data_IF_676691600827
#
_entry.id   IF_676691600827
#
_cell.length_a   1.000
_cell.length_b   1.000
_cell.length_c   1.000
_cell.angle_alpha   90.00
_cell.angle_beta   90.00
_cell.angle_gamma   90.00
#
_symmetry.space_group_name_H-M   'P 1'
#
loop_
_entity.id
_entity.type
_entity.pdbx_description
1 polymer ?
#
# COMPACT_ATOMS: atom_id res chain seq x y z
N UNK A 1 -17.34 6.88 -21.50
CA UNK A 1 -16.73 8.09 -20.75
C UNK A 1 -15.05 7.93 -20.50
N UNK A 2 -14.62 9.31 -20.80
CA UNK A 2 -13.41 9.22 -21.02
C UNK A 2 -12.74 8.84 -19.68
N UNK A 3 -11.50 7.75 -19.71
CA UNK A 3 -10.93 7.50 -18.25
C UNK A 3 -10.17 8.44 -17.79
N UNK A 4 -9.54 9.34 -18.37
CA UNK A 4 -8.72 10.59 -18.36
C UNK A 4 -9.81 11.10 -17.21
N UNK A 5 -10.67 11.80 -18.04
CA UNK A 5 -11.59 12.96 -17.21
C UNK A 5 -12.21 12.32 -16.01
N UNK A 6 -12.26 10.55 -15.87
CA UNK A 6 -13.11 10.14 -14.64
C UNK A 6 -11.73 10.46 -13.26
N UNK A 7 -10.25 9.98 -13.66
CA UNK A 7 -9.18 10.23 -12.85
C UNK A 7 -9.09 11.74 -12.32
N UNK A 8 -8.91 12.45 -13.45
CA UNK A 8 -9.07 13.98 -12.95
C UNK A 8 -10.23 14.47 -11.76
N UNK A 9 -11.42 13.42 -12.29
CA UNK A 9 -12.19 14.01 -11.56
C UNK A 9 -12.20 13.68 -9.55
N UNK A 10 -11.51 12.38 -9.95
CA UNK A 10 -11.03 11.73 -8.17
C UNK A 10 -10.16 12.44 -7.45
N UNK A 11 -9.13 12.92 -8.50
CA UNK A 11 -8.21 13.57 -8.23
C UNK A 11 -8.40 15.12 -7.52
N UNK A 12 -8.91 15.94 -7.60
CA UNK A 12 -10.05 17.24 -7.87
C UNK A 12 -10.56 16.67 -6.42
N UNK A 13 -11.54 16.16 -6.08
CA UNK A 13 -12.77 15.40 -5.09
C UNK A 13 -12.10 14.81 -4.12
N UNK A 14 -10.61 14.13 -3.79
CA UNK A 14 -9.98 12.91 -3.45
C UNK A 14 -10.16 13.16 -1.86
N UNK A 15 -10.45 14.82 -1.82
CA UNK A 15 -10.79 15.12 -0.15
C UNK A 15 -12.07 14.73 0.38
N UNK A 16 -13.24 14.61 -0.42
CA UNK A 16 -14.60 14.33 -0.15
C UNK A 16 -15.36 12.32 -0.18
N UNK A 17 -13.95 11.64 -0.58
CA UNK A 17 -14.31 10.01 -0.62
C UNK A 17 -13.47 9.36 1.01
N UNK A 18 -14.56 8.90 1.46
CA UNK A 18 -13.88 7.82 2.04
C UNK A 18 -13.02 6.69 1.97
N UNK A 19 -12.84 5.89 3.17
CA UNK A 19 -12.13 4.44 2.60
C UNK A 19 -13.18 3.77 1.70
N UNK A 20 -14.15 3.53 2.21
CA UNK A 20 -15.39 2.71 1.67
C UNK A 20 -16.08 2.92 0.45
N UNK A 21 -16.04 4.49 0.14
CA UNK A 21 -16.30 4.90 -1.35
C UNK A 21 -15.03 4.79 -2.47
N UNK A 22 -13.98 4.41 -2.01
CA UNK A 22 -12.96 4.30 -2.76
C UNK A 22 -12.62 2.47 -2.87
N UNK A 23 -13.06 1.96 -2.32
CA UNK A 23 -13.37 0.59 -2.16
C UNK A 23 -14.09 -0.38 -3.03
N UNK A 24 -15.51 0.73 -3.28
CA UNK A 24 -16.29 0.43 -3.91
C UNK A 24 -16.22 0.91 -5.37
N UNK A 25 -15.46 1.86 -5.81
CA UNK A 25 -15.45 2.50 -6.60
C UNK A 25 -14.15 1.75 -7.39
N UNK A 26 -13.01 0.76 -6.88
CA UNK A 26 -12.11 0.48 -7.28
C UNK A 26 -12.73 -1.26 -7.84
N UNK A 27 -13.49 -1.92 -7.18
CA UNK A 27 -14.01 -3.01 -7.34
C UNK A 27 -15.31 -2.65 -8.50
N UNK A 28 -16.13 -1.37 -8.45
CA UNK A 28 -17.08 -1.17 -9.19
C UNK A 28 -16.34 -0.73 -10.92
N UNK A 29 -15.15 -0.01 -10.99
CA UNK A 29 -14.89 0.81 -12.33
C UNK A 29 -13.83 0.49 -12.54
N UNK A 30 -12.42 -0.03 -11.98
CA UNK A 30 -11.45 -0.19 -12.67
C UNK A 30 -11.34 -1.88 -13.13
N UNK A 31 -11.75 -2.38 -12.61
CA UNK A 31 -11.17 -4.31 -12.93
C UNK A 31 -10.04 -4.61 -12.34
N UNK A 32 -9.62 -5.42 -13.66
CA UNK A 32 -8.26 -6.63 -13.15
C UNK A 32 -7.14 -4.84 -13.94
N UNK A 33 -7.73 -4.23 -14.47
CA UNK A 33 -6.38 -2.78 -14.84
C UNK A 33 -5.84 -2.01 -14.10
N UNK A 34 -6.66 -1.82 -13.06
CA UNK A 34 -6.08 -1.31 -11.57
C UNK A 34 -4.89 -1.75 -10.62
N UNK A 35 -5.04 -2.98 -10.66
CA UNK A 35 -3.41 -3.90 -10.33
C UNK A 35 -2.42 -3.83 -11.36
N UNK A 36 -1.49 -3.40 -10.54
CA UNK A 36 -0.15 -3.83 -11.25
C UNK A 36 0.54 -5.23 -11.09
N UNK A 37 0.83 -5.72 -11.51
CA UNK A 37 2.15 -6.75 -11.55
C UNK A 37 3.11 -6.70 -10.77
N UNK A 38 3.20 -6.85 -9.53
CA UNK A 38 4.59 -6.83 -8.47
C UNK A 38 5.98 -6.51 -9.36
N UNK A 39 5.71 -7.70 -10.27
CA UNK A 39 6.79 -7.14 -11.04
C UNK A 39 7.30 -6.29 -12.20
N UNK A 40 5.99 -5.89 -12.87
CA UNK A 40 6.63 -4.78 -13.45
C UNK A 40 6.46 -3.60 -12.78
N UNK A 41 6.83 -3.48 -11.77
CA UNK A 41 6.89 -2.18 -10.83
C UNK A 41 8.42 -1.99 -10.90
N UNK A 42 8.70 -0.84 -11.81
CA UNK A 42 9.95 -0.65 -12.21
C UNK A 42 10.90 0.73 -11.80
N UNK A 43 9.51 1.61 -11.61
CA UNK A 43 9.63 3.31 -11.45
C UNK A 43 9.28 3.92 -10.10
N UNK A 44 9.53 5.22 -9.64
CA UNK A 44 8.78 5.54 -8.26
C UNK A 44 7.50 5.73 -8.40
N UNK A 45 6.57 5.93 -7.80
CA UNK A 45 5.45 6.46 -7.68
C UNK A 45 3.95 5.55 -7.11
N UNK A 46 3.29 5.96 -6.95
CA UNK A 46 2.12 4.99 -6.52
C UNK A 46 1.17 4.14 -6.77
N UNK A 47 1.35 2.98 -6.74
CA UNK A 47 1.09 1.84 -7.50
C UNK A 47 -0.23 0.81 -6.25
N UNK A 48 -1.29 0.09 -7.11
CA UNK A 48 -2.02 -0.97 -6.76
C UNK A 48 -1.42 -1.84 -6.98
N UNK A 49 -1.81 -3.09 -6.38
CA UNK A 49 -1.07 -4.54 -6.63
C UNK A 49 -1.47 -5.38 -5.64
N UNK A 50 -1.68 -6.85 -6.16
CA UNK A 50 -1.97 -8.17 -5.15
C UNK A 50 -0.62 -8.93 -5.25
N UNK A 51 -0.38 -9.38 -3.81
CA UNK A 51 0.81 -9.99 -3.70
C UNK A 51 0.71 -10.35 -2.16
N UNK A 52 1.94 -11.47 -1.87
CA UNK A 52 1.64 -12.21 -0.93
C UNK A 52 2.87 -11.91 -0.18
N UNK A 53 2.33 -11.91 1.52
CA UNK A 53 3.71 -11.56 2.74
C UNK A 53 4.66 -12.28 2.59
N UNK A 54 5.21 -12.44 1.95
CA UNK A 54 6.41 -13.46 1.87
C UNK A 54 7.60 -13.94 3.09
N UNK A 55 7.85 -12.43 3.95
CA UNK A 55 8.10 -13.16 5.36
C UNK A 55 7.86 -11.52 6.00
N UNK A 56 8.51 -11.52 7.51
CA UNK A 56 8.71 -10.74 8.42
C UNK A 56 9.86 -10.29 8.71
N UNK A 57 10.46 -9.18 8.43
CA UNK A 57 11.26 -8.61 8.89
C UNK A 57 11.65 -8.07 9.92
N UNK A 58 10.83 -7.41 10.95
CA UNK A 58 10.30 -7.45 12.33
C UNK A 58 9.96 -5.99 12.19
N UNK A 59 9.29 -5.80 14.06
CA UNK A 59 8.70 -4.73 14.27
C UNK A 59 10.33 -3.62 15.35
N UNK A 60 10.35 -2.33 15.02
CA UNK A 60 11.65 -1.47 15.87
C UNK A 60 10.58 -0.25 16.85
N UNK A 61 10.94 0.00 17.69
CA UNK A 61 10.73 1.09 18.25
C UNK A 61 11.87 2.00 18.38
N UNK A 62 11.57 3.41 18.53
CA UNK A 62 12.72 4.22 18.72
C UNK A 62 12.07 5.45 19.23
N UNK A 63 12.42 5.27 20.32
CA UNK A 63 12.17 7.01 21.67
C UNK A 63 13.00 8.59 21.04
N UNK A 64 11.99 9.23 20.65
CA UNK A 64 12.67 10.36 20.60
C UNK A 64 12.40 11.49 21.37
N UNK A 65 12.70 12.38 21.90
CA UNK A 65 11.95 13.40 23.07
C UNK A 65 11.23 13.66 23.31
N UNK A 66 9.94 13.74 22.16
CA UNK A 66 7.90 13.71 22.12
C UNK A 66 7.63 12.92 21.55
N UNK A 67 7.98 11.79 21.18
CA UNK A 67 7.13 10.76 20.28
C UNK A 67 8.26 9.51 20.04
N UNK A 68 7.25 8.10 20.70
CA UNK A 68 7.86 7.19 20.44
C UNK A 68 7.31 6.84 18.43
N UNK A 69 8.29 6.83 17.79
CA UNK A 69 8.21 5.84 16.29
C UNK A 69 8.76 4.57 16.48
N UNK A 70 7.52 3.93 16.05
CA UNK A 70 7.63 2.33 15.49
C UNK A 70 7.12 2.53 14.27
N UNK A 71 7.77 0.92 13.69
CA UNK A 71 7.70 1.06 12.23
C UNK A 71 7.89 -0.72 11.87
N UNK A 72 7.39 -1.74 11.30
CA UNK A 72 7.10 -2.82 10.84
C UNK A 72 7.52 -2.75 9.77
N UNK A 73 8.16 -3.99 9.03
CA UNK A 73 9.26 -4.22 8.03
C UNK A 73 8.68 -5.70 7.33
N UNK A 74 8.16 -5.89 6.46
CA UNK A 74 8.29 -7.27 5.93
C UNK A 74 8.52 -7.06 4.53
N UNK A 75 8.51 -8.68 3.75
CA UNK A 75 8.59 -8.64 1.89
C UNK A 75 7.02 -9.17 1.77
N UNK A 76 7.14 -7.99 0.51
CA UNK A 76 5.96 -8.44 -0.14
C UNK A 76 6.53 -9.07 -1.47
N UNK A 77 5.81 -10.32 -1.95
CA UNK A 77 6.45 -10.61 -3.18
C UNK A 77 7.77 -11.03 -3.65
N UNK A 78 8.36 -11.25 -2.55
CA UNK A 78 9.80 -11.12 -2.58
C UNK A 78 10.57 -10.30 -2.95
N UNK A 79 10.11 -9.02 -3.39
CA UNK A 79 10.67 -8.28 -4.15
C UNK A 79 10.72 -7.10 -3.28
N UNK A 80 9.23 -6.25 -2.58
CA UNK A 80 9.18 -4.85 -2.20
C UNK A 80 9.90 -5.60 -0.18
N UNK A 81 10.29 -4.50 -0.32
CA UNK A 81 10.14 -4.34 1.87
C UNK A 81 9.24 -3.42 2.15
N UNK A 82 8.32 -3.65 2.16
CA UNK A 82 6.99 -3.00 2.95
C UNK A 82 7.06 -2.93 4.20
N UNK A 83 7.04 -0.96 4.02
CA UNK A 83 7.09 -0.57 5.80
C UNK A 83 5.75 -0.07 6.43
N UNK A 84 5.12 -0.88 7.69
CA UNK A 84 4.02 0.26 8.16
C UNK A 84 4.42 1.06 9.72
N UNK A 85 3.89 2.16 9.79
CA UNK A 85 4.24 3.38 10.90
C UNK A 85 3.27 3.15 11.87
N UNK A 86 3.71 3.26 12.84
CA UNK A 86 2.81 3.88 14.21
C UNK A 86 1.66 2.81 14.47
N UNK A 87 0.43 3.87 13.95
CA UNK A 87 -1.12 3.33 13.87
C UNK A 87 -1.49 1.98 12.74
N UNK A 88 -0.86 2.69 12.12
CA UNK A 88 -1.05 1.53 10.59
C UNK A 88 -0.24 0.19 10.85
N UNK A 89 0.59 -0.31 12.13
CA UNK A 89 0.73 -1.44 12.25
C UNK A 89 -0.53 -2.30 13.67
N UNK A 90 -0.75 -1.22 14.35
CA UNK A 90 -2.10 -1.76 14.93
C UNK A 90 -3.47 -2.23 14.05
N UNK A 91 -3.42 -1.54 13.26
CA UNK A 91 -4.64 -1.55 11.98
C UNK A 91 -4.77 -2.67 11.21
N UNK A 92 -3.58 -2.99 10.46
CA UNK A 92 -3.64 -4.45 9.86
C UNK A 92 -2.82 -5.06 10.41
N UNK A 93 -2.12 -5.01 11.80
CA UNK A 93 -1.77 -6.66 12.56
C UNK A 93 -2.43 -7.76 12.45
N UNK A 94 -3.49 -7.73 12.41
CA UNK A 94 -4.56 -9.11 12.02
C UNK A 94 -4.52 -9.59 10.73
N UNK A 95 -3.67 -8.24 9.85
CA UNK A 95 -3.95 -8.86 7.73
C UNK A 95 -2.48 -9.63 7.82
N UNK A 96 -1.33 -9.00 8.18
CA UNK A 96 0.15 -9.06 8.07
C UNK A 96 0.42 -10.34 8.64
N UNK A 97 0.55 -11.19 7.91
CA UNK A 97 0.92 -13.18 7.90
C UNK A 97 1.88 -12.94 7.02
N UNK A 98 2.66 -14.39 7.24
CA UNK A 98 3.14 -14.95 6.02
C UNK A 98 2.28 -16.04 5.25
N UNK A 99 2.88 -15.91 4.32
CA UNK A 99 2.09 -16.45 2.83
C UNK A 99 0.29 -15.85 2.83
N UNK A 100 -0.15 -14.86 3.72
CA UNK A 100 -1.27 -13.72 3.79
C UNK A 100 -1.14 -13.48 2.28
N UNK A 101 -2.42 -13.50 1.51
CA UNK A 101 -2.66 -12.74 0.12
C UNK A 101 -3.31 -11.30 0.52
N UNK A 102 -3.04 -10.68 -0.12
CA UNK A 102 -2.93 -8.86 0.58
C UNK A 102 -3.13 -8.39 -1.10
N UNK A 103 -4.44 -7.26 -0.74
CA UNK A 103 -4.62 -6.23 -1.78
C UNK A 103 -3.59 -5.14 -1.33
N UNK A 104 -2.67 -4.66 -2.21
CA UNK A 104 -2.28 -3.11 -1.44
C UNK A 104 -2.49 -2.29 -2.66
N UNK A 105 -3.34 -1.42 -2.18
CA UNK A 105 -4.17 0.22 -3.08
C UNK A 105 -3.45 0.90 -2.35
N UNK A 106 -3.31 1.82 -3.55
CA UNK A 106 -2.59 3.36 -3.64
C UNK A 106 -1.18 3.51 -2.79
N UNK A 107 -0.28 2.39 -2.89
CA UNK A 107 0.60 2.69 -1.89
C UNK A 107 2.01 2.77 -3.00
N UNK A 108 2.79 3.78 -2.48
CA UNK A 108 3.64 4.41 -2.42
C UNK A 108 5.17 3.61 -2.74
N UNK A 109 5.55 3.41 -3.46
CA UNK A 109 6.75 2.26 -4.29
C UNK A 109 7.70 3.47 -4.44
N UNK A 110 8.95 3.15 -3.50
CA UNK A 110 10.39 3.93 -3.72
C UNK A 110 11.18 2.81 -4.19
N UNK A 111 12.28 3.31 -4.96
CA UNK A 111 13.35 2.40 -5.82
C UNK A 111 14.78 3.17 -5.35
N UNK A 112 15.39 2.48 -3.92
CA UNK A 112 16.71 2.89 -4.07
C UNK A 112 17.89 1.70 -4.50
N UNK A 113 19.19 2.20 -4.21
CA UNK A 113 19.94 1.63 -4.55
C UNK A 113 20.30 0.17 -3.62
N UNK A 114 19.51 -0.18 -2.57
CA UNK A 114 19.20 -1.06 -2.17
C UNK A 114 18.13 -1.98 -2.12
N UNK A 115 17.22 -1.71 -2.80
CA UNK A 115 16.14 -2.70 -3.72
C UNK A 115 15.10 -1.42 -3.97
N UNK A 116 13.97 -2.16 -3.68
CA UNK A 116 12.48 -1.45 -3.89
C UNK A 116 11.61 -1.25 -2.43
N UNK A 117 11.17 -0.27 -2.19
CA UNK A 117 10.98 -0.30 -0.85
C UNK A 117 9.39 0.03 -0.70
N UNK A 118 8.63 0.20 -0.56
CA UNK A 118 7.14 -0.02 0.05
C UNK A 118 6.45 0.31 1.36
N UNK A 119 5.62 1.83 1.31
CA UNK A 119 4.58 2.35 2.46
C UNK A 119 3.01 2.49 1.85
N UNK A 120 2.09 2.76 2.58
CA UNK A 120 1.16 3.05 2.26
C UNK A 120 0.73 4.88 2.14
N UNK A 121 2.08 5.65 2.22
CA UNK A 121 1.90 6.87 1.97
C UNK A 121 0.93 7.41 2.80
N UNK A 122 -0.03 8.76 1.93
CA UNK A 122 -0.70 9.38 2.65
C UNK A 122 -2.49 8.86 2.16
N UNK A 123 -2.53 7.78 1.17
CA UNK A 123 -3.75 7.42 0.65
C UNK A 123 -4.00 5.62 0.70
N UNK A 124 -3.03 5.33 0.96
CA UNK A 124 -2.73 3.83 0.52
C UNK A 124 -3.27 3.30 1.95
N UNK A 125 -3.90 1.82 1.34
CA UNK A 125 -4.32 0.73 2.54
C UNK A 125 -3.94 -0.61 1.95
N UNK A 126 -4.55 -1.46 3.17
CA UNK A 126 -4.30 -3.02 3.12
C UNK A 126 -5.56 -3.44 2.89
N UNK A 127 -5.86 -4.60 2.56
CA UNK A 127 -7.30 -4.97 2.39
C UNK A 127 -7.05 -7.06 1.80
N UNK A 128 -7.90 -7.94 2.36
CA UNK A 128 -7.78 -9.09 2.16
C UNK A 128 -8.34 -9.53 0.72
N UNK A 129 -7.44 -10.20 0.19
CA UNK A 129 -7.46 -10.80 -0.84
C UNK A 129 -8.86 -12.03 -1.01
#
# INVERSE_FOLDING_TARGET
>A
MDRHKVIEFLEKNAHLFDVQDAREFIDQYFGVSFFKDILDIDTDGEYSFISDVTGIIGERSIDREDRVIRYRKFWVGNRIIFTLWNDEIEKYAGLIAVSAKLKFIFCRIQITRFGIEGSLGLRGFIERY
#
